data_IF_840833052982
#
_entry.id   IF_840833052982
#
_cell.length_a   1.000
_cell.length_b   1.000
_cell.length_c   1.000
_cell.angle_alpha   90.00
_cell.angle_beta   90.00
_cell.angle_gamma   90.00
#
_symmetry.space_group_name_H-M   'P 1'
#
loop_
_entity.id
_entity.type
_entity.pdbx_description
1 polymer ?
#
# COMPACT_ATOMS: atom_id res chain seq x y z
N UNK A 1 -45.81 -24.74 -39.64
CA UNK A 1 -45.50 -25.68 -38.67
C UNK A 1 -45.91 -27.04 -38.80
N UNK A 2 -44.60 -27.74 -39.07
CA UNK A 2 -44.78 -29.58 -39.02
C UNK A 2 -43.84 -29.75 -37.86
N UNK A 3 -45.10 -29.93 -36.91
CA UNK A 3 -44.61 -30.70 -35.37
C UNK A 3 -43.69 -32.23 -36.11
N UNK A 4 -42.19 -32.01 -35.88
CA UNK A 4 -41.52 -32.89 -36.42
C UNK A 4 -42.18 -34.07 -35.02
N UNK A 5 -42.45 -35.42 -35.27
CA UNK A 5 -42.65 -36.63 -34.66
C UNK A 5 -41.76 -36.07 -33.64
N UNK A 6 -41.68 -36.42 -32.26
CA UNK A 6 -40.57 -36.23 -31.13
C UNK A 6 -40.05 -37.93 -31.28
N UNK A 7 -38.87 -37.91 -30.97
CA UNK A 7 -37.93 -39.38 -30.65
C UNK A 7 -38.62 -40.15 -29.55
N UNK A 8 -39.30 -39.61 -28.65
CA UNK A 8 -40.49 -40.19 -27.78
C UNK A 8 -41.27 -41.08 -28.44
N UNK A 9 -41.98 -40.79 -29.63
CA UNK A 9 -42.96 -41.31 -30.40
C UNK A 9 -42.72 -42.51 -31.44
N UNK A 10 -41.34 -42.65 -31.75
CA UNK A 10 -40.59 -43.76 -33.14
C UNK A 10 -40.60 -44.61 -31.98
N UNK A 11 -39.92 -45.12 -30.75
CA UNK A 11 -39.49 -46.35 -30.62
C UNK A 11 -40.79 -46.61 -29.96
N UNK A 12 -41.72 -46.07 -29.69
CA UNK A 12 -43.24 -46.56 -29.65
C UNK A 12 -43.67 -47.23 -30.62
N UNK A 13 -43.44 -46.37 -31.62
CA UNK A 13 -43.77 -46.80 -33.22
C UNK A 13 -43.34 -48.03 -33.63
N UNK A 14 -41.86 -48.07 -33.29
CA UNK A 14 -40.77 -49.26 -33.98
C UNK A 14 -41.61 -50.39 -32.86
N UNK A 15 -41.70 -50.20 -31.89
CA UNK A 15 -42.32 -51.08 -30.84
C UNK A 15 -43.81 -51.78 -31.83
N UNK A 16 -44.44 -50.92 -31.86
CA UNK A 16 -45.95 -51.49 -32.39
C UNK A 16 -45.78 -51.96 -33.84
N UNK A 17 -44.72 -51.41 -34.94
CA UNK A 17 -44.32 -51.84 -36.13
C UNK A 17 -43.75 -53.48 -35.66
N UNK A 18 -42.73 -53.67 -34.85
CA UNK A 18 -41.90 -55.12 -34.38
C UNK A 18 -43.54 -55.88 -34.52
N UNK A 19 -44.02 -55.69 -33.23
CA UNK A 19 -45.55 -56.45 -32.82
C UNK A 19 -46.39 -57.38 -34.10
N UNK A 20 -46.44 -55.75 -35.17
CA UNK A 20 -47.15 -56.11 -36.06
C UNK A 20 -46.52 -56.86 -37.23
N UNK A 21 -45.33 -56.91 -37.49
CA UNK A 21 -44.44 -57.55 -38.42
C UNK A 21 -44.29 -59.29 -37.61
N UNK A 22 -44.01 -59.68 -36.19
CA UNK A 22 -44.41 -60.21 -35.76
C UNK A 22 -45.56 -60.98 -36.03
N UNK A 23 -46.72 -60.89 -35.87
CA UNK A 23 -47.88 -61.07 -36.22
C UNK A 23 -48.23 -61.47 -37.46
N UNK A 24 -47.53 -60.59 -38.60
CA UNK A 24 -47.48 -60.70 -40.00
C UNK A 24 -46.55 -62.67 -40.36
N UNK A 25 -45.33 -62.59 -39.69
CA UNK A 25 -44.43 -63.53 -39.74
C UNK A 25 -44.65 -65.01 -38.74
N UNK A 26 -45.26 -65.05 -37.94
CA UNK A 26 -46.31 -66.18 -37.26
C UNK A 26 -47.61 -66.27 -38.31
N UNK A 27 -48.03 -65.29 -38.79
CA UNK A 27 -49.35 -65.72 -39.59
C UNK A 27 -48.65 -66.42 -40.59
N UNK A 28 -47.88 -66.15 -41.37
CA UNK A 28 -47.32 -66.49 -42.76
C UNK A 28 -46.24 -67.83 -42.58
N UNK A 29 -45.64 -67.94 -41.56
CA UNK A 29 -44.93 -69.38 -41.16
C UNK A 29 -46.33 -70.17 -40.87
N UNK A 30 -47.28 -69.85 -40.00
CA UNK A 30 -48.54 -71.31 -40.13
C UNK A 30 -49.02 -71.43 -41.28
N UNK A 31 -49.43 -70.57 -42.38
CA UNK A 31 -50.14 -71.08 -44.08
C UNK A 31 -49.30 -72.32 -44.23
N UNK A 32 -47.37 -72.42 -44.14
CA UNK A 32 -47.19 -73.76 -44.54
C UNK A 32 -46.97 -74.96 -43.69
N UNK A 33 -48.04 -74.81 -42.05
CA UNK A 33 -48.46 -76.24 -41.48
C UNK A 33 -49.06 -77.12 -42.56
N UNK A 34 -49.05 -78.70 -42.34
CA UNK A 34 -50.04 -79.34 -42.74
C UNK A 34 -51.48 -79.01 -42.81
N UNK A 35 -51.75 -78.31 -42.35
CA UNK A 35 -53.61 -78.23 -41.83
C UNK A 35 -53.87 -77.13 -42.94
N UNK A 36 -54.57 -77.44 -44.02
CA UNK A 36 -55.32 -76.49 -44.99
C UNK A 36 -56.25 -75.35 -44.10
N UNK A 37 -55.18 -73.87 -43.30
CA UNK A 37 -56.45 -72.83 -42.78
C UNK A 37 -56.18 -71.76 -43.79
N UNK A 38 -57.07 -71.22 -43.95
CA UNK A 38 -57.29 -69.90 -44.66
C UNK A 38 -56.70 -68.58 -44.06
N UNK A 39 -55.68 -68.55 -45.06
CA UNK A 39 -55.01 -67.17 -44.37
C UNK A 39 -55.59 -66.18 -43.48
N UNK A 40 -56.90 -65.96 -44.02
CA UNK A 40 -58.10 -64.77 -43.25
C UNK A 40 -58.78 -65.75 -41.60
N UNK A 41 -58.30 -66.38 -41.97
CA UNK A 41 -58.56 -67.26 -40.46
C UNK A 41 -57.09 -67.46 -39.27
N UNK A 42 -55.98 -67.47 -40.18
CA UNK A 42 -55.02 -67.18 -39.24
C UNK A 42 -54.70 -65.37 -38.74
N UNK A 43 -55.15 -64.62 -39.87
CA UNK A 43 -54.57 -63.60 -39.19
C UNK A 43 -55.65 -62.90 -38.50
N UNK A 44 -57.02 -63.63 -38.15
CA UNK A 44 -57.82 -62.69 -37.26
C UNK A 44 -58.01 -63.94 -35.91
N UNK A 45 -57.13 -64.96 -36.08
CA UNK A 45 -57.69 -66.27 -34.78
C UNK A 45 -58.25 -67.15 -34.58
N UNK A 46 -58.97 -67.94 -34.95
CA UNK A 46 -60.19 -68.96 -34.64
C UNK A 46 -60.22 -68.78 -33.63
N UNK A 47 -59.61 -69.34 -32.21
CA UNK A 47 -59.74 -69.25 -30.71
C UNK A 47 -59.08 -67.90 -30.28
N UNK A 48 -60.00 -67.87 -28.98
CA UNK A 48 -59.67 -66.56 -28.30
C UNK A 48 -58.50 -66.71 -27.67
N UNK A 49 -57.44 -67.63 -27.06
CA UNK A 49 -56.80 -67.95 -26.53
C UNK A 49 -55.13 -67.15 -27.70
N UNK A 50 -55.24 -67.30 -29.19
CA UNK A 50 -54.54 -66.81 -29.87
C UNK A 50 -54.73 -65.08 -29.97
N UNK A 51 -55.56 -64.83 -29.67
CA UNK A 51 -56.13 -63.30 -29.59
C UNK A 51 -55.12 -62.61 -28.27
N UNK A 52 -55.35 -63.43 -27.41
CA UNK A 52 -55.14 -63.05 -26.12
C UNK A 52 -53.09 -63.15 -26.23
N UNK A 53 -52.74 -63.92 -26.92
CA UNK A 53 -51.30 -63.81 -26.78
C UNK A 53 -50.70 -63.02 -27.37
N UNK A 54 -51.34 -62.60 -28.64
CA UNK A 54 -51.34 -61.43 -29.98
C UNK A 54 -51.24 -59.94 -29.26
N UNK A 55 -52.32 -60.19 -27.88
CA UNK A 55 -52.34 -58.64 -27.21
C UNK A 55 -51.48 -58.82 -26.37
N UNK A 56 -51.08 -59.85 -25.49
CA UNK A 56 -49.68 -59.63 -24.75
C UNK A 56 -48.77 -59.34 -25.75
N UNK A 57 -47.90 -60.28 -26.91
CA UNK A 57 -47.19 -59.49 -27.35
C UNK A 57 -47.23 -58.06 -27.52
N UNK A 58 -47.88 -57.18 -28.24
CA UNK A 58 -47.95 -56.08 -28.29
C UNK A 58 -47.88 -55.33 -27.14
N UNK A 59 -48.60 -55.75 -26.26
CA UNK A 59 -48.26 -55.09 -24.58
C UNK A 59 -47.01 -55.28 -24.87
N UNK A 60 -46.09 -56.14 -24.55
CA UNK A 60 -44.78 -56.23 -24.53
C UNK A 60 -43.90 -55.47 -25.24
N UNK A 61 -44.02 -55.36 -26.29
CA UNK A 61 -43.48 -54.45 -27.01
C UNK A 61 -43.72 -52.76 -27.11
N UNK A 62 -45.18 -52.56 -26.64
CA UNK A 62 -45.37 -51.29 -26.03
C UNK A 62 -44.45 -50.86 -25.00
N UNK A 63 -44.72 -51.47 -23.76
CA UNK A 63 -44.11 -51.51 -22.73
C UNK A 63 -42.10 -51.82 -22.95
N UNK A 64 -41.48 -52.26 -23.88
CA UNK A 64 -40.07 -52.24 -24.07
C UNK A 64 -39.45 -51.00 -24.86
N UNK A 65 -40.71 -50.54 -25.71
CA UNK A 65 -40.48 -49.70 -26.47
C UNK A 65 -40.63 -47.92 -25.61
N UNK A 66 -41.43 -48.50 -24.70
CA UNK A 66 -41.97 -46.91 -23.92
C UNK A 66 -40.41 -47.14 -23.05
N UNK A 67 -39.99 -47.71 -22.48
CA UNK A 67 -39.33 -47.85 -21.36
C UNK A 67 -37.37 -47.64 -22.24
N UNK A 68 -37.42 -48.49 -23.15
CA UNK A 68 -36.21 -48.20 -24.19
C UNK A 68 -36.41 -46.01 -24.79
N UNK A 69 -37.53 -45.53 -24.82
CA UNK A 69 -37.75 -43.97 -25.33
C UNK A 69 -37.56 -43.45 -23.63
N UNK A 70 -37.83 -43.75 -22.22
CA UNK A 70 -37.84 -43.25 -21.60
C UNK A 70 -36.82 -43.07 -21.21
N UNK A 71 -35.68 -44.28 -21.20
CA UNK A 71 -33.96 -44.09 -21.02
C UNK A 71 -33.62 -43.42 -21.96
N UNK A 72 -33.63 -43.24 -23.33
CA UNK A 72 -32.79 -42.51 -23.78
C UNK A 72 -33.48 -40.87 -23.70
N UNK A 73 -34.41 -40.42 -23.47
CA UNK A 73 -35.13 -39.22 -23.01
C UNK A 73 -34.29 -38.53 -21.63
N UNK A 74 -34.32 -39.70 -20.65
CA UNK A 74 -33.38 -39.69 -19.64
C UNK A 74 -32.10 -39.02 -19.57
N UNK A 75 -31.14 -40.04 -20.69
CA UNK A 75 -30.15 -39.61 -21.31
C UNK A 75 -29.71 -38.08 -21.57
N UNK A 76 -30.42 -38.13 -22.50
CA UNK A 76 -30.24 -36.81 -23.27
C UNK A 76 -30.79 -35.59 -22.44
N UNK A 77 -31.73 -35.29 -21.66
CA UNK A 77 -32.17 -34.55 -20.52
C UNK A 77 -30.61 -34.10 -19.97
N UNK A 78 -30.08 -35.53 -18.90
CA UNK A 78 -28.88 -35.44 -18.45
C UNK A 78 -27.81 -34.88 -19.06
N UNK A 79 -27.64 -35.29 -20.33
CA UNK A 79 -26.60 -34.70 -21.08
C UNK A 79 -26.66 -33.16 -21.74
N UNK A 80 -28.03 -32.85 -21.70
CA UNK A 80 -28.08 -31.31 -22.32
C UNK A 80 -28.16 -30.08 -20.77
N UNK A 81 -28.57 -30.95 -19.73
CA UNK A 81 -28.35 -30.31 -18.24
C UNK A 81 -26.85 -30.00 -18.16
N UNK A 82 -26.01 -31.19 -18.25
CA UNK A 82 -24.51 -30.97 -18.39
C UNK A 82 -23.83 -30.19 -18.87
N UNK A 83 -24.34 -29.91 -20.56
CA UNK A 83 -24.00 -29.01 -21.74
C UNK A 83 -24.18 -27.81 -21.30
N UNK A 84 -25.42 -27.35 -20.37
CA UNK A 84 -25.90 -26.49 -20.18
C UNK A 84 -24.89 -25.62 -18.77
N UNK A 85 -24.80 -26.30 -17.66
CA UNK A 85 -24.23 -26.29 -16.91
C UNK A 85 -22.51 -26.05 -17.42
N UNK A 86 -22.13 -26.39 -18.19
CA UNK A 86 -20.32 -26.59 -18.44
C UNK A 86 -20.70 -25.02 -19.58
N UNK A 87 -21.47 -25.11 -20.40
CA UNK A 87 -21.07 -23.63 -20.98
C UNK A 87 -21.59 -22.33 -19.45
N UNK A 88 -22.46 -22.67 -18.97
CA UNK A 88 -22.68 -21.51 -17.60
C UNK A 88 -21.58 -21.34 -16.97
N UNK A 89 -20.91 -22.32 -16.65
CA UNK A 89 -19.66 -22.05 -15.67
C UNK A 89 -18.41 -21.36 -16.40
N UNK A 90 -18.69 -21.71 -17.96
CA UNK A 90 -17.55 -21.17 -18.70
C UNK A 90 -17.78 -19.67 -19.04
N UNK A 91 -19.44 -19.35 -19.22
CA UNK A 91 -19.51 -18.16 -19.50
C UNK A 91 -19.03 -16.99 -18.05
N UNK A 92 -19.22 -17.47 -16.94
CA UNK A 92 -19.41 -16.96 -15.36
C UNK A 92 -17.59 -16.67 -15.18
N UNK A 93 -16.62 -17.66 -15.58
CA UNK A 93 -15.55 -17.97 -15.53
C UNK A 93 -14.77 -16.81 -17.00
N UNK A 94 -15.29 -16.63 -17.85
CA UNK A 94 -14.69 -15.44 -18.92
C UNK A 94 -15.28 -14.42 -18.89
N UNK A 95 -16.52 -14.07 -17.77
CA UNK A 95 -17.02 -12.71 -17.68
C UNK A 95 -16.35 -12.33 -16.38
N UNK A 96 -15.38 -12.60 -15.80
CA UNK A 96 -14.86 -12.14 -14.56
C UNK A 96 -13.71 -11.19 -15.24
N UNK A 97 -13.34 -9.75 -14.37
CA UNK A 97 -12.51 -9.03 -14.95
C UNK A 97 -11.49 -9.59 -14.35
N UNK A 98 -11.47 -10.20 -13.35
CA UNK A 98 -9.81 -10.64 -12.62
C UNK A 98 -9.38 -12.32 -13.58
N UNK A 99 -8.32 -12.16 -13.20
CA UNK A 99 -7.53 -13.31 -13.87
C UNK A 99 -7.59 -14.93 -13.06
N UNK A 100 -8.51 -15.49 -13.52
CA UNK A 100 -8.75 -17.13 -12.83
C UNK A 100 -7.42 -17.97 -13.60
N UNK A 101 -6.89 -18.37 -13.03
CA UNK A 101 -5.81 -19.52 -13.15
C UNK A 101 -6.10 -21.24 -12.13
N UNK A 102 -5.90 -22.32 -12.53
CA UNK A 102 -5.67 -23.04 -12.05
C UNK A 102 -4.28 -24.20 -12.29
N UNK A 103 -3.42 -24.54 -11.53
CA UNK A 103 -2.06 -25.02 -11.99
C UNK A 103 -2.11 -26.36 -11.22
N UNK A 104 -0.71 -27.06 -11.99
CA UNK A 104 -0.51 -28.68 -11.16
C UNK A 104 0.10 -28.46 -9.99
N UNK A 105 0.63 -29.40 -9.35
CA UNK A 105 1.69 -29.28 -7.81
C UNK A 105 3.25 -28.85 -8.77
N UNK A 106 3.31 -29.01 -10.17
CA UNK A 106 4.55 -28.60 -10.77
C UNK A 106 4.51 -27.07 -10.93
N UNK A 107 3.60 -26.52 -10.91
CA UNK A 107 3.54 -25.33 -10.68
C UNK A 107 2.98 -25.23 -12.55
N UNK A 108 2.52 -25.66 -13.29
CA UNK A 108 2.26 -25.62 -14.82
C UNK A 108 0.29 -25.45 -14.88
N UNK A 109 0.61 -24.04 -15.76
CA UNK A 109 -0.85 -23.54 -15.94
C UNK A 109 -1.45 -24.65 -16.76
N UNK A 110 -2.82 -25.48 -16.09
CA UNK A 110 -3.69 -26.19 -16.56
C UNK A 110 -5.07 -25.68 -16.93
N UNK A 111 -5.05 -24.34 -16.87
CA UNK A 111 -5.88 -23.52 -16.98
C UNK A 111 -6.41 -22.07 -16.63
N UNK A 112 -6.17 -21.36 -17.43
CA UNK A 112 -6.61 -19.26 -17.19
C UNK A 112 -7.73 -19.32 -18.47
N UNK A 113 -8.39 -18.51 -17.47
CA UNK A 113 -9.65 -17.36 -17.93
C UNK A 113 -9.07 -16.39 -19.48
N UNK A 114 -9.75 -15.77 -20.01
CA UNK A 114 -9.49 -14.28 -21.09
C UNK A 114 -9.14 -13.96 -20.07
N UNK A 115 -9.38 -13.07 -19.06
CA UNK A 115 -8.80 -12.06 -18.67
C UNK A 115 -7.23 -12.10 -17.72
N UNK A 116 -6.94 -13.60 -17.20
CA UNK A 116 -5.51 -14.12 -17.36
C UNK A 116 -4.69 -14.15 -18.18
N UNK A 117 -4.94 -13.99 -19.45
CA UNK A 117 -4.45 -13.42 -20.76
C UNK A 117 -4.11 -12.16 -21.06
N UNK A 118 -5.24 -11.32 -21.13
CA UNK A 118 -5.21 -9.94 -20.88
C UNK A 118 -3.91 -9.19 -19.90
N UNK A 119 -4.55 -9.77 -18.70
CA UNK A 119 -3.74 -9.21 -17.54
C UNK A 119 -2.22 -9.09 -17.71
N UNK A 120 -1.90 -10.70 -18.45
CA UNK A 120 -0.25 -10.75 -18.35
C UNK A 120 0.12 -10.47 -19.97
N UNK A 121 -0.89 -10.10 -20.97
CA UNK A 121 -0.37 -9.62 -22.19
C UNK A 121 0.11 -11.14 -22.77
N UNK A 122 -0.63 -12.02 -22.34
CA UNK A 122 -0.07 -13.35 -23.64
C UNK A 122 -1.38 -14.19 -23.88
N UNK A 123 -1.73 -14.31 -24.77
CA UNK A 123 -2.63 -15.54 -25.04
C UNK A 123 -3.00 -16.64 -24.65
N UNK A 124 -4.29 -17.14 -24.27
CA UNK A 124 -3.97 -18.15 -22.94
C UNK A 124 -3.35 -19.47 -23.78
N UNK A 125 -3.89 -19.54 -24.80
CA UNK A 125 -3.25 -20.73 -25.34
C UNK A 125 -1.52 -20.77 -25.35
N UNK A 126 -0.97 -20.07 -24.81
CA UNK A 126 0.79 -20.03 -24.72
C UNK A 126 1.00 -20.25 -23.54
N UNK A 127 -0.30 -19.77 -22.57
CA UNK A 127 -0.09 -20.16 -21.19
C UNK A 127 -0.25 -21.50 -20.55
N UNK A 128 -1.33 -22.34 -21.37
CA UNK A 128 -1.54 -23.98 -20.81
C UNK A 128 -0.36 -24.33 -21.14
N UNK A 129 0.36 -25.12 -19.95
CA UNK A 129 1.14 -26.15 -19.86
C UNK A 129 2.49 -25.55 -19.43
N UNK A 130 2.51 -23.80 -19.91
CA UNK A 130 3.70 -22.72 -19.08
C UNK A 130 3.59 -23.07 -17.52
N UNK A 131 4.99 -23.00 -17.13
CA UNK A 131 5.17 -22.86 -15.97
C UNK A 131 5.11 -21.45 -15.62
N UNK A 132 4.26 -20.80 -14.23
CA UNK A 132 4.37 -19.61 -13.77
C UNK A 132 5.59 -18.62 -13.32
N UNK A 133 6.47 -19.59 -13.03
CA UNK A 133 7.89 -18.88 -13.14
C UNK A 133 8.60 -18.11 -13.97
N UNK A 134 7.88 -18.43 -15.45
CA UNK A 134 8.15 -17.49 -16.50
C UNK A 134 7.76 -16.18 -16.28
N UNK A 135 6.59 -15.86 -15.97
CA UNK A 135 6.00 -14.51 -15.73
C UNK A 135 6.40 -13.95 -14.45
N UNK A 136 7.94 -14.62 -13.55
CA UNK A 136 8.33 -13.51 -12.49
C UNK A 136 9.47 -13.55 -12.12
N UNK A 137 9.95 -12.84 -11.27
CA UNK A 137 11.20 -13.20 -11.09
C UNK A 137 11.79 -14.25 -9.56
N UNK A 138 12.79 -14.41 -9.29
CA UNK A 138 13.52 -15.59 -8.44
C UNK A 138 12.59 -14.99 -7.14
N UNK A 139 12.62 -14.16 -6.98
CA UNK A 139 12.37 -13.36 -5.55
C UNK A 139 10.82 -13.58 -5.46
N UNK A 140 9.89 -13.10 -6.36
CA UNK A 140 8.40 -13.64 -6.52
C UNK A 140 8.30 -14.95 -6.66
N UNK A 141 9.12 -15.65 -7.50
CA UNK A 141 8.73 -17.19 -7.78
C UNK A 141 8.58 -17.84 -6.71
N UNK A 142 9.87 -17.34 -5.41
CA UNK A 142 9.55 -17.91 -3.85
C UNK A 142 9.03 -17.81 -3.12
N UNK A 143 8.10 -16.52 -3.14
CA UNK A 143 6.69 -16.14 -2.28
C UNK A 143 6.05 -16.76 -3.20
N UNK A 144 5.87 -16.67 -3.96
CA UNK A 144 4.61 -17.54 -4.64
C UNK A 144 4.27 -18.56 -4.33
N UNK A 145 5.33 -19.73 -4.78
CA UNK A 145 5.63 -21.04 -3.97
C UNK A 145 5.84 -21.81 -2.76
N UNK A 146 6.35 -20.48 -1.78
CA UNK A 146 5.81 -20.46 -0.38
C UNK A 146 4.45 -20.30 0.41
N UNK A 147 3.77 -19.61 -0.20
CA UNK A 147 2.02 -19.71 -0.33
C UNK A 147 1.61 -20.35 -0.65
N UNK A 148 2.11 -21.26 -1.99
CA UNK A 148 1.56 -22.35 -2.16
C UNK A 148 1.84 -23.48 -1.52
N UNK A 149 2.84 -23.66 -1.16
CA UNK A 149 3.49 -25.19 0.31
C UNK A 149 2.45 -25.07 1.49
N UNK A 150 2.61 -23.37 1.95
CA UNK A 150 1.85 -23.34 3.05
C UNK A 150 0.27 -23.90 3.03
N UNK A 151 -0.32 -23.12 1.64
CA UNK A 151 -1.67 -23.44 1.55
C UNK A 151 -2.09 -24.87 1.54
N UNK A 152 -1.23 -25.76 0.55
CA UNK A 152 -1.08 -27.47 0.62
C UNK A 152 -0.54 -27.85 1.90
N UNK A 153 0.08 -27.04 3.12
CA UNK A 153 0.18 -27.90 4.60
C UNK A 153 -0.87 -27.31 5.38
N UNK A 154 -1.41 -26.37 4.99
CA UNK A 154 -2.49 -26.42 6.58
C UNK A 154 -3.82 -26.39 5.79
N UNK A 155 -4.13 -26.87 4.48
CA UNK A 155 -5.28 -27.19 4.03
C UNK A 155 -6.30 -26.01 3.68
N UNK A 156 -5.52 -24.78 4.09
CA UNK A 156 -6.98 -23.42 3.84
C UNK A 156 -6.39 -22.53 3.02
N UNK A 157 -7.30 -21.89 2.38
CA UNK A 157 -7.29 -20.22 1.51
C UNK A 157 -6.12 -19.38 1.88
N UNK A 158 -5.17 -19.14 1.04
CA UNK A 158 -4.71 -17.80 1.20
C UNK A 158 -5.46 -17.06 0.34
N UNK A 159 -6.00 -16.18 0.92
CA UNK A 159 -7.35 -15.23 0.60
C UNK A 159 -6.24 -13.80 -0.45
N UNK A 160 -5.48 -13.61 0.21
CA UNK A 160 -4.93 -11.66 -0.73
C UNK A 160 -4.05 -12.63 -0.35
N UNK A 161 -2.61 -12.60 -1.55
CA UNK A 161 -0.89 -12.20 -1.28
C UNK A 161 -0.51 -11.62 -2.41
N UNK A 162 0.54 -10.59 -2.14
CA UNK A 162 0.89 -9.52 -2.98
C UNK A 162 2.42 -10.29 -3.62
N UNK A 163 2.16 -9.81 -5.24
CA UNK A 163 3.46 -10.49 -6.26
C UNK A 163 3.87 -9.80 -7.44
N UNK A 164 4.57 -9.52 -7.87
CA UNK A 164 4.75 -8.95 -8.92
C UNK A 164 5.04 -9.65 -10.19
N UNK A 165 4.78 -9.71 -11.54
CA UNK A 165 4.96 -10.39 -12.54
C UNK A 165 5.45 -9.51 -13.32
N UNK A 166 6.33 -9.89 -14.50
CA UNK A 166 6.69 -9.44 -15.40
C UNK A 166 5.73 -9.21 -17.03
N UNK A 167 5.76 -8.66 -17.45
CA UNK A 167 4.93 -9.00 -18.87
C UNK A 167 5.86 -7.80 -20.06
N UNK A 168 6.30 -7.90 -20.92
CA UNK A 168 6.80 -7.39 -22.19
C UNK A 168 7.86 -5.73 -21.34
N UNK A 169 8.24 -6.54 -20.83
CA UNK A 169 9.23 -5.72 -20.10
C UNK A 169 9.01 -4.52 -18.57
N UNK A 170 7.50 -4.90 -18.63
CA UNK A 170 6.64 -4.28 -17.62
C UNK A 170 6.46 -4.98 -16.65
N UNK A 171 6.94 -4.01 -15.39
CA UNK A 171 6.18 -4.65 -13.81
C UNK A 171 5.00 -4.27 -13.69
N UNK A 172 3.94 -5.77 -13.27
CA UNK A 172 2.27 -5.71 -12.64
C UNK A 172 2.95 -5.75 -11.57
N UNK A 173 2.12 -5.11 -10.88
CA UNK A 173 2.04 -5.48 -9.24
C UNK A 173 0.55 -6.42 -9.13
N UNK A 174 0.01 -7.38 -8.61
CA UNK A 174 -0.24 -8.39 -8.82
C UNK A 174 -1.15 -8.87 -7.06
N UNK A 175 -2.14 -8.54 -6.94
CA UNK A 175 -2.77 -9.10 -5.86
C UNK A 175 -3.25 -10.71 -6.37
N UNK A 176 -3.01 -11.79 -5.62
CA UNK A 176 -3.36 -12.89 -5.62
C UNK A 176 -3.80 -13.74 -4.64
N UNK A 177 -4.91 -14.88 -4.92
CA UNK A 177 -5.06 -15.89 -3.96
C UNK A 177 -4.97 -16.97 -4.18
N UNK A 178 -5.04 -18.16 -3.70
CA UNK A 178 -4.95 -19.83 -4.07
C UNK A 178 -5.72 -20.38 -2.96
N UNK A 179 -5.90 -21.56 -2.90
CA UNK A 179 -6.94 -22.73 -2.71
C UNK A 179 -6.59 -23.77 -3.26
N UNK A 180 -6.35 -25.11 -2.50
CA UNK A 180 -6.38 -26.15 -3.06
C UNK A 180 -6.92 -26.66 -4.27
N UNK A 181 -7.04 -27.27 -5.22
CA UNK A 181 -7.49 -27.56 -6.62
C UNK A 181 -7.82 -28.93 -6.25
N UNK A 182 -8.86 -29.30 -6.09
CA UNK A 182 -9.36 -31.01 -5.82
C UNK A 182 -9.81 -31.98 -6.51
N UNK A 183 -9.84 -33.52 -6.97
CA UNK A 183 -10.29 -34.04 -8.05
C UNK A 183 -11.67 -34.65 -7.81
N UNK A 184 -12.41 -35.45 -9.07
CA UNK A 184 -13.55 -35.65 -8.28
C UNK A 184 -14.09 -37.00 -7.08
N UNK A 185 -12.42 -36.94 -6.91
CA UNK A 185 -12.46 -37.78 -5.71
C UNK A 185 -11.79 -37.14 -4.47
N UNK A 186 -12.14 -35.56 -4.31
CA UNK A 186 -11.58 -34.99 -2.96
C UNK A 186 -10.33 -35.11 -2.90
N UNK A 187 -9.36 -35.47 -3.51
CA UNK A 187 -7.67 -35.55 -3.90
C UNK A 187 -7.57 -34.28 -3.97
N UNK A 188 -6.58 -33.82 -3.55
CA UNK A 188 -5.87 -32.58 -4.01
C UNK A 188 -4.60 -32.94 -5.30
N UNK A 189 -5.33 -31.71 -5.78
CA UNK A 189 -4.81 -32.36 -7.81
C UNK A 189 -3.54 -30.87 -8.01
N UNK A 190 -3.56 -29.92 -7.51
CA UNK A 190 -2.87 -28.57 -7.78
C UNK A 190 -3.78 -27.45 -6.68
N UNK A 191 -3.33 -26.71 -7.72
CA UNK A 191 -4.07 -24.94 -7.05
C UNK A 191 -4.91 -24.43 -8.51
N UNK A 192 -6.10 -23.41 -7.61
CA UNK A 192 -6.52 -22.52 -7.93
C UNK A 192 -6.73 -21.47 -7.10
N UNK A 193 -7.00 -20.28 -7.89
CA UNK A 193 -7.05 -18.50 -7.64
C UNK A 193 -7.53 -17.59 -8.11
N UNK A 194 -7.24 -16.44 -8.03
CA UNK A 194 -7.92 -15.06 -8.77
C UNK A 194 -6.68 -14.42 -8.34
N UNK A 195 -6.18 -13.60 -9.70
CA UNK A 195 -5.40 -12.50 -9.92
C UNK A 195 -5.76 -11.40 -10.40
N UNK A 196 -5.77 -10.38 -9.79
CA UNK A 196 -5.97 -8.97 -9.71
C UNK A 196 -4.52 -7.71 -10.22
N UNK A 197 -5.07 -7.32 -11.29
CA UNK A 197 -4.12 -6.17 -11.58
C UNK A 197 -4.32 -4.80 -10.93
N UNK A 198 -3.10 -4.63 -9.68
CA UNK A 198 -3.37 -3.43 -8.64
C UNK A 198 -2.30 -2.89 -9.21
N UNK A 199 -1.91 -2.80 -10.63
CA UNK A 199 -0.65 -1.75 -11.41
C UNK A 199 -0.96 -0.33 -10.97
N UNK A 200 -1.96 0.20 -11.97
CA UNK A 200 -2.27 1.47 -12.08
C UNK A 200 -2.56 2.25 -10.73
N UNK A 201 -3.29 0.87 -9.56
CA UNK A 201 -3.85 1.75 -7.96
C UNK A 201 -2.63 1.78 -7.15
N UNK A 202 -1.43 0.73 -7.76
CA UNK A 202 -0.01 1.38 -6.65
C UNK A 202 0.54 2.50 -7.69
N UNK A 203 0.40 2.75 -8.47
CA UNK A 203 1.25 3.66 -9.22
C UNK A 203 0.68 4.67 -8.89
N UNK A 204 -0.81 5.28 -9.00
CA UNK A 204 -1.25 5.98 -8.25
C UNK A 204 -0.83 6.60 -6.87
N UNK A 205 -1.00 5.49 -6.28
CA UNK A 205 -0.32 5.91 -4.61
C UNK A 205 1.29 6.29 -4.50
N UNK A 206 1.91 5.69 -5.27
CA UNK A 206 3.45 5.69 -5.19
C UNK A 206 3.79 7.06 -5.53
N UNK A 207 2.98 7.75 -6.96
CA UNK A 207 2.70 9.49 -7.32
C UNK A 207 2.11 10.09 -6.02
N UNK A 208 1.03 9.77 -5.65
CA UNK A 208 0.33 10.68 -4.21
C UNK A 208 1.56 10.60 -3.64
N UNK A 209 1.91 9.83 -2.70
CA UNK A 209 3.22 9.72 -1.86
C UNK A 209 4.59 10.94 -2.42
N UNK A 210 5.33 10.41 -4.25
CA UNK A 210 6.09 11.38 -4.52
C UNK A 210 5.32 12.56 -4.25
N UNK A 211 4.77 13.04 -4.86
CA UNK A 211 3.72 14.14 -4.94
C UNK A 211 3.19 15.40 -3.50
N UNK A 212 3.15 14.51 -2.55
CA UNK A 212 2.82 14.53 -0.88
C UNK A 212 4.36 15.21 -0.52
N UNK A 213 5.42 14.03 -0.73
CA UNK A 213 7.05 14.41 -0.44
C UNK A 213 7.61 15.77 -0.90
N UNK A 214 7.30 16.42 -2.40
CA UNK A 214 7.54 17.18 -3.12
C UNK A 214 6.76 18.49 -2.26
N UNK A 215 5.56 18.45 -2.02
CA UNK A 215 4.56 19.54 -1.11
C UNK A 215 4.80 19.61 -0.38
N UNK A 216 5.69 18.67 1.07
CA UNK A 216 6.16 18.88 2.14
C UNK A 216 7.60 19.34 2.16
N UNK A 217 8.47 18.78 1.07
CA UNK A 217 9.95 19.41 0.93
C UNK A 217 10.21 21.10 0.44
N UNK A 218 9.22 21.72 -0.63
CA UNK A 218 8.73 23.10 -0.86
C UNK A 218 8.14 23.77 0.36
N UNK A 219 7.51 23.29 1.02
CA UNK A 219 7.02 23.73 2.17
C UNK A 219 7.82 23.81 3.03
N UNK A 220 8.97 23.51 3.27
CA UNK A 220 9.79 23.40 4.49
C UNK A 220 11.07 24.30 3.80
N UNK A 221 11.47 24.22 2.54
CA UNK A 221 12.30 24.92 1.81
C UNK A 221 11.67 26.27 1.97
N UNK A 222 10.42 26.73 1.97
CA UNK A 222 10.04 28.25 1.72
C UNK A 222 9.96 28.54 2.99
N UNK A 223 9.23 27.74 4.15
CA UNK A 223 9.64 28.51 5.60
C UNK A 223 11.40 28.65 5.75
N UNK A 224 12.08 27.60 5.69
CA UNK A 224 13.77 28.60 6.02
C UNK A 224 14.00 29.37 5.35
N UNK A 225 13.50 29.69 4.31
CA UNK A 225 13.73 30.59 3.14
C UNK A 225 13.44 32.08 3.30
N UNK A 226 12.23 31.85 4.53
CA UNK A 226 11.25 33.32 4.69
C UNK A 226 12.42 33.19 6.35
N UNK A 227 12.94 32.05 7.05
CA UNK A 227 13.25 32.92 8.12
C UNK A 227 14.75 33.36 8.11
N UNK A 228 15.48 32.50 6.98
CA UNK A 228 17.12 33.02 6.43
C UNK A 228 16.54 34.56 6.18
N UNK A 229 15.75 34.96 5.26
CA UNK A 229 15.40 36.68 5.27
C UNK A 229 15.21 37.32 6.36
N UNK A 230 14.69 36.80 7.35
CA UNK A 230 14.28 37.59 8.59
C UNK A 230 15.65 37.45 9.37
N UNK A 231 16.65 36.38 9.31
CA UNK A 231 17.88 36.44 9.89
C UNK A 231 19.48 37.10 9.73
N UNK A 232 19.28 37.07 8.16
CA UNK A 232 19.85 37.78 7.28
C UNK A 232 20.18 39.65 7.34
N UNK A 233 19.38 40.35 7.90
CA UNK A 233 19.53 41.24 8.39
C UNK A 233 20.44 41.46 9.80
N UNK A 234 20.76 40.10 10.92
CA UNK A 234 21.24 40.17 12.14
C UNK A 234 22.53 39.78 11.76
N UNK A 235 23.01 38.29 11.15
CA UNK A 235 23.70 37.86 11.25
C UNK A 235 24.36 37.25 9.88
N UNK A 236 24.09 37.70 9.22
CA UNK A 236 24.95 37.61 7.90
C UNK A 236 25.27 36.25 7.10
N UNK A 237 25.65 35.17 7.89
CA UNK A 237 25.83 33.60 8.05
C UNK A 237 24.42 32.68 7.46
N UNK A 238 24.17 32.46 6.26
CA UNK A 238 23.03 31.95 5.91
C UNK A 238 23.05 30.42 6.14
N UNK A 239 23.90 29.72 7.26
CA UNK A 239 23.74 27.97 7.71
C UNK A 239 23.70 28.15 9.22
N UNK A 240 23.04 29.40 10.14
CA UNK A 240 22.98 29.23 11.57
C UNK A 240 21.37 28.61 11.56
N UNK A 241 20.12 28.68 10.99
CA UNK A 241 19.39 27.92 11.23
C UNK A 241 19.66 26.65 10.77
N UNK A 242 20.60 26.03 9.49
CA UNK A 242 20.55 24.78 9.90
C UNK A 242 21.47 23.80 10.75
N UNK A 243 22.18 24.79 11.39
CA UNK A 243 22.62 23.98 12.29
C UNK A 243 22.38 24.19 13.73
N UNK A 244 21.13 25.15 13.96
CA UNK A 244 20.30 25.05 15.36
C UNK A 244 19.20 23.94 14.88
N UNK A 245 18.86 23.52 13.92
CA UNK A 245 18.00 22.51 13.64
C UNK A 245 18.62 20.82 14.00
N UNK A 246 19.78 21.33 13.98
CA UNK A 246 20.89 19.69 13.71
C UNK A 246 20.96 19.02 15.52
N UNK A 247 21.06 20.23 15.83
CA UNK A 247 21.91 20.52 17.25
C UNK A 247 20.11 20.63 18.05
N UNK A 248 19.53 21.00 18.03
CA UNK A 248 18.12 20.83 18.74
C UNK A 248 17.50 19.04 18.31
N UNK A 249 17.45 18.72 16.81
CA UNK A 249 17.15 17.49 17.13
C UNK A 249 18.39 16.00 17.26
N UNK A 250 19.63 16.26 17.58
CA UNK A 250 19.98 15.18 18.26
C UNK A 250 20.17 15.41 19.59
N UNK A 251 20.14 16.84 20.32
CA UNK A 251 19.62 16.85 21.84
C UNK A 251 18.58 15.82 21.95
N UNK A 252 17.51 16.56 21.23
CA UNK A 252 15.68 15.83 21.50
C UNK A 252 15.78 14.17 21.09
N UNK A 253 16.76 13.69 20.47
CA UNK A 253 17.04 12.19 20.01
C UNK A 253 17.35 11.36 21.06
N UNK A 254 18.50 12.34 22.20
CA UNK A 254 19.79 11.67 23.18
C UNK A 254 18.56 11.78 24.33
N UNK A 255 17.86 12.74 24.34
CA UNK A 255 17.02 13.10 25.68
C UNK A 255 15.59 12.04 25.93
N UNK A 256 15.51 11.70 24.72
CA UNK A 256 14.68 10.12 24.14
C UNK A 256 14.59 9.15 24.80
N UNK A 257 15.70 8.94 25.13
CA UNK A 257 16.20 7.75 26.21
C UNK A 257 16.23 7.88 27.41
N UNK A 258 15.65 9.01 27.64
CA UNK A 258 15.64 9.57 28.97
C UNK A 258 14.22 8.57 29.71
N UNK A 259 14.23 7.73 30.38
CA UNK A 259 12.50 7.32 30.94
C UNK A 259 11.76 8.51 31.59
N UNK A 260 12.67 9.95 32.04
CA UNK A 260 11.86 10.76 32.89
C UNK A 260 11.28 11.64 32.05
N UNK A 261 11.70 11.28 30.75
CA UNK A 261 10.66 12.56 29.48
C UNK A 261 10.49 11.61 28.40
N UNK A 262 10.93 10.53 27.95
CA UNK A 262 10.63 9.25 26.79
C UNK A 262 8.92 9.52 26.68
N UNK A 263 8.50 10.17 27.56
CA UNK A 263 6.58 10.04 27.59
C UNK A 263 6.46 11.21 26.28
N UNK A 264 7.27 12.24 26.86
CA UNK A 264 6.75 13.66 26.31
C UNK A 264 7.28 13.83 24.45
N UNK A 265 8.48 12.91 24.20
CA UNK A 265 9.45 12.89 23.17
C UNK A 265 8.73 12.13 22.18
N UNK A 266 8.00 12.06 21.47
CA UNK A 266 7.24 11.03 20.35
C UNK A 266 8.26 11.80 19.16
N UNK A 267 7.91 10.31 18.36
CA UNK A 267 8.63 10.70 16.79
C UNK A 267 8.01 12.47 16.37
N UNK A 268 6.87 12.66 16.60
CA UNK A 268 6.15 13.70 15.80
C UNK A 268 6.83 15.08 16.99
N UNK A 269 7.16 14.83 17.94
CA UNK A 269 7.90 15.86 18.62
C UNK A 269 9.28 16.22 18.08
N UNK A 270 9.79 15.27 17.84
CA UNK A 270 11.48 15.21 17.38
C UNK A 270 11.30 15.93 15.52
N UNK A 271 9.95 15.37 15.19
CA UNK A 271 9.68 16.42 13.83
C UNK A 271 9.06 17.52 13.89
N UNK A 272 8.83 18.08 15.00
CA UNK A 272 7.89 19.21 15.42
C UNK A 272 9.23 19.75 15.53
N UNK A 273 10.24 19.86 16.66
CA UNK A 273 11.59 20.64 16.79
C UNK A 273 12.72 20.81 15.88
N UNK A 274 12.58 20.10 14.97
CA UNK A 274 13.11 20.18 13.52
C UNK A 274 12.72 21.07 12.66
N UNK A 275 11.45 21.06 12.48
CA UNK A 275 10.84 22.39 12.00
C UNK A 275 10.37 23.48 12.50
N UNK A 276 10.46 23.54 14.13
CA UNK A 276 9.99 24.51 14.65
C UNK A 276 11.16 25.71 15.08
N UNK A 277 12.74 24.92 15.39
CA UNK A 277 13.37 25.34 15.85
C UNK A 277 14.20 26.69 14.97
N UNK A 278 13.78 26.60 13.41
CA UNK A 278 14.38 27.65 13.26
C UNK A 278 13.29 29.31 12.85
N UNK A 279 12.38 29.11 13.40
CA UNK A 279 11.58 30.45 13.71
C UNK A 279 11.83 30.71 15.38
N UNK A 280 12.81 30.95 16.00
CA UNK A 280 13.38 30.97 17.16
C UNK A 280 13.27 32.16 17.29
N UNK A 281 14.06 33.29 16.25
CA UNK A 281 14.26 34.97 15.70
C UNK A 281 13.40 35.09 14.99
N UNK A 282 12.28 34.79 14.10
CA UNK A 282 11.59 35.49 13.44
C UNK A 282 11.16 36.42 13.80
N UNK A 283 10.85 36.80 15.13
CA UNK A 283 10.59 38.28 15.30
C UNK A 283 11.47 39.41 15.23
N UNK A 284 12.72 38.88 15.19
CA UNK A 284 13.48 40.20 14.44
C UNK A 284 13.12 41.09 13.58
N UNK A 285 12.24 40.63 12.48
CA UNK A 285 12.06 41.31 11.72
C UNK A 285 11.45 42.90 11.80
N UNK A 286 10.79 42.58 12.99
CA UNK A 286 9.76 43.56 13.98
C UNK A 286 10.49 44.87 14.42
N UNK A 287 12.13 44.80 14.48
CA UNK A 287 13.06 45.25 15.52
C UNK A 287 13.35 46.35 14.25
N UNK A 288 13.88 47.61 14.66
CA UNK A 288 14.35 48.48 13.69
C UNK A 288 15.67 48.17 13.28
N UNK A 289 16.55 48.29 12.50
CA UNK A 289 17.69 48.47 12.06
C UNK A 289 18.64 49.16 12.93
N UNK A 290 18.42 50.34 13.04
CA UNK A 290 19.17 51.49 14.38
C UNK A 290 19.51 50.31 15.30
N UNK A 291 19.01 49.94 15.79
CA UNK A 291 19.21 48.82 17.41
C UNK A 291 20.07 47.34 17.04
N UNK A 292 19.10 46.94 16.11
CA UNK A 292 19.36 45.52 15.24
C UNK A 292 21.26 45.25 15.07
N UNK A 293 21.18 46.76 14.08
CA UNK A 293 23.00 46.58 13.47
C UNK A 293 23.69 47.44 14.09
N UNK A 294 23.20 47.60 15.09
CA UNK A 294 23.96 48.71 16.11
C UNK A 294 25.40 48.66 16.37
N UNK A 295 26.60 49.40 15.74
CA UNK A 295 27.88 48.73 15.88
C UNK A 295 28.15 49.05 17.58
N UNK A 296 28.22 47.72 18.63
CA UNK A 296 28.81 48.43 19.89
C UNK A 296 27.58 47.57 20.69
N UNK A 297 27.79 47.93 22.21
CA UNK A 297 27.17 47.88 23.34
C UNK A 297 25.36 48.82 23.13
N UNK A 298 24.55 48.01 23.28
CA UNK A 298 23.27 48.23 23.28
C UNK A 298 23.44 49.08 24.79
N UNK A 299 22.85 50.19 24.74
CA UNK A 299 21.71 50.61 25.92
C UNK A 299 20.65 49.69 26.75
N UNK A 300 20.60 49.97 27.72
CA UNK A 300 19.33 49.04 28.54
C UNK A 300 17.63 49.38 27.76
N UNK A 301 17.32 50.45 27.99
CA UNK A 301 16.67 51.16 26.65
C UNK A 301 16.63 50.07 25.30
N UNK A 302 17.57 50.26 24.44
CA UNK A 302 17.61 49.53 23.01
C UNK A 302 17.59 48.04 23.23
N UNK A 303 18.28 47.36 24.65
CA UNK A 303 18.34 46.26 25.09
C UNK A 303 16.63 45.95 25.10
N UNK A 304 15.88 46.49 25.94
CA UNK A 304 14.55 46.05 26.10
C UNK A 304 13.71 46.44 24.57
N UNK A 305 14.40 46.67 23.66
CA UNK A 305 13.20 47.07 21.91
C UNK A 305 14.23 45.25 21.68
N UNK A 306 14.89 44.56 21.83
CA UNK A 306 15.44 44.24 21.15
C UNK A 306 14.87 42.63 22.12
N UNK A 307 14.46 42.38 23.23
CA UNK A 307 14.11 41.62 23.99
C UNK A 307 12.12 41.25 23.59
N UNK A 308 12.26 42.31 22.73
CA UNK A 308 10.34 42.32 22.35
C UNK A 308 10.44 41.43 20.69
N UNK A 309 11.40 41.18 20.62
CA UNK A 309 11.51 40.04 19.02
C UNK A 309 10.62 38.69 19.30
N UNK A 310 10.99 38.33 21.01
CA UNK A 310 9.86 36.90 21.28
C UNK A 310 8.89 37.50 20.89
N UNK A 311 8.33 38.44 21.84
CA UNK A 311 7.01 38.77 21.43
C UNK A 311 6.04 38.71 20.11
N UNK A 312 7.07 39.32 19.61
CA UNK A 312 6.94 39.63 18.08
C UNK A 312 6.52 38.65 16.98
N UNK A 313 7.56 37.62 17.22
CA UNK A 313 7.74 36.75 16.97
C UNK A 313 6.75 35.58 17.09
N UNK A 314 6.39 34.95 18.34
CA UNK A 314 5.72 34.50 18.86
C UNK A 314 3.79 35.40 18.68
N UNK A 315 3.71 36.91 18.53
CA UNK A 315 2.15 36.91 18.21
C UNK A 315 2.30 36.42 16.49
N UNK A 316 3.08 36.49 15.98
CA UNK A 316 3.34 36.63 14.19
C UNK A 316 2.54 35.47 14.04
N UNK A 317 3.70 34.01 14.53
CA UNK A 317 3.24 32.68 14.69
C UNK A 317 1.45 32.25 15.25
N UNK A 318 1.36 32.75 16.48
CA UNK A 318 -0.07 32.35 17.04
C UNK A 318 -0.79 33.24 15.92
N UNK A 319 -0.97 34.05 15.33
CA UNK A 319 -1.90 34.80 14.48
C UNK A 319 -1.84 33.79 12.99
N UNK A 320 -0.88 32.77 12.65
CA UNK A 320 -0.94 32.24 11.51
C UNK A 320 -1.54 30.58 12.31
N UNK A 321 -0.91 30.66 13.25
CA UNK A 321 -1.45 29.45 14.01
C UNK A 321 -2.99 28.87 14.23
N UNK A 322 -3.63 30.36 14.60
CA UNK A 322 -5.12 30.26 14.68
C UNK A 322 -6.14 30.00 13.08
N UNK A 323 -5.12 30.15 11.78
CA UNK A 323 -5.71 29.89 10.49
C UNK A 323 -5.58 28.60 10.13
N UNK A 324 -5.02 27.55 11.29
CA UNK A 324 -4.66 26.36 10.32
C UNK A 324 -5.88 25.35 11.64
N UNK A 325 -6.28 24.48 10.28
CA UNK A 325 -6.93 23.60 11.20
C UNK A 325 -6.14 22.27 11.43
N UNK A 326 -5.90 21.88 12.58
CA UNK A 326 -5.15 20.28 13.20
C UNK A 326 -4.17 20.78 13.69
N UNK A 327 -3.22 19.43 14.30
CA UNK A 327 -2.42 19.72 14.65
C UNK A 327 -1.38 20.20 13.54
N UNK A 328 -0.37 21.36 13.84
CA UNK A 328 0.45 22.49 13.52
C UNK A 328 2.00 22.14 14.40
N UNK A 329 3.66 21.78 13.71
CA UNK A 329 4.62 22.24 14.29
C UNK A 329 4.42 23.77 14.65
N UNK A 330 3.88 24.40 14.46
CA UNK A 330 3.74 25.93 14.60
C UNK A 330 3.35 26.39 16.25
N UNK A 331 2.76 25.33 17.03
CA UNK A 331 2.60 25.16 18.16
C UNK A 331 3.70 25.63 19.03
N UNK A 332 4.49 24.24 18.44
CA UNK A 332 5.84 24.46 18.99
C UNK A 332 6.80 25.99 18.82
N UNK A 333 6.81 26.02 17.55
CA UNK A 333 7.18 27.32 17.21
C UNK A 333 7.12 28.49 17.64
N UNK A 334 5.51 28.69 17.93
CA UNK A 334 5.29 29.96 19.01
C UNK A 334 5.96 29.93 20.15
N UNK A 335 5.72 28.28 20.95
CA UNK A 335 6.70 28.39 22.23
C UNK A 335 7.99 28.89 22.15
N UNK A 336 9.08 28.48 21.53
CA UNK A 336 10.34 28.70 21.06
C UNK A 336 10.95 30.09 20.95
N UNK A 337 9.90 30.39 20.22
CA UNK A 337 9.84 31.99 19.86
C UNK A 337 9.34 32.70 20.88
N UNK A 338 8.04 32.64 21.74
CA UNK A 338 8.23 33.50 23.05
C UNK A 338 9.63 33.12 23.95
N UNK A 339 9.68 31.91 24.26
CA UNK A 339 10.44 31.80 25.45
C UNK A 339 12.16 31.23 25.49
N UNK A 340 12.97 31.11 24.50
CA UNK A 340 13.94 30.69 24.16
C UNK A 340 15.07 31.07 24.66
N UNK A 341 14.94 32.54 25.23
CA UNK A 341 15.66 33.10 26.07
C UNK A 341 15.10 33.28 27.17
N UNK A 342 14.26 32.33 27.84
CA UNK A 342 14.36 32.06 29.23
C UNK A 342 15.57 31.02 30.07
N UNK A 343 15.55 31.21 30.83
CA UNK A 343 16.79 31.02 31.87
C UNK A 343 16.30 30.12 33.00
N UNK A 344 16.95 28.88 32.61
CA UNK A 344 16.82 27.83 33.93
C UNK A 344 16.27 28.35 35.18
N UNK A 345 17.25 29.29 35.99
CA UNK A 345 17.18 29.80 36.99
C UNK A 345 15.81 31.05 37.48
N UNK A 346 15.18 31.37 36.24
CA UNK A 346 14.54 32.67 36.03
C UNK A 346 14.87 33.88 35.81
N UNK A 347 16.07 34.11 35.62
CA UNK A 347 16.34 35.49 35.12
C UNK A 347 16.65 35.63 33.62
N UNK A 348 15.56 34.57 33.33
CA UNK A 348 15.82 35.40 31.67
C UNK A 348 14.33 36.19 31.04
N UNK A 349 14.06 36.22 30.05
CA UNK A 349 12.58 37.39 29.08
C UNK A 349 12.37 36.50 28.36
N UNK A 350 10.90 36.40 27.84
CA UNK A 350 10.04 37.96 28.38
C UNK A 350 9.53 37.89 29.73
N UNK A 351 8.99 36.77 30.35
CA UNK A 351 8.07 36.38 31.22
C UNK A 351 8.68 35.53 32.80
N UNK A 352 9.81 35.92 32.64
CA UNK A 352 11.23 34.79 33.11
C UNK A 352 10.28 33.58 33.92
N UNK A 353 9.78 32.53 33.63
CA UNK A 353 9.94 31.33 33.13
C UNK A 353 10.76 31.06 33.79
N UNK A 354 10.90 29.71 34.97
CA UNK A 354 11.79 28.96 35.58
C UNK A 354 11.87 27.48 35.38
N UNK A 355 12.91 26.71 35.56
CA UNK A 355 12.85 25.31 35.65
C UNK A 355 11.85 25.15 34.56
N UNK A 356 11.61 23.94 34.94
CA UNK A 356 10.02 23.12 33.99
C UNK A 356 8.95 24.07 33.56
N UNK A 357 9.08 25.20 34.24
CA UNK A 357 7.64 25.86 33.54
C UNK A 357 8.20 26.51 31.95
N UNK A 358 9.15 26.26 31.67
CA UNK A 358 9.83 26.95 30.24
C UNK A 358 9.27 25.47 29.61
N UNK A 359 8.90 25.72 28.28
CA UNK A 359 9.25 24.45 27.44
C UNK A 359 10.36 23.99 27.29
N UNK A 360 10.10 22.15 26.92
CA UNK A 360 11.51 21.63 27.31
C UNK A 360 12.11 21.86 25.25
N UNK A 361 11.00 22.05 24.34
CA UNK A 361 11.72 22.40 23.11
C UNK A 361 12.49 23.91 23.36
N UNK A 362 11.95 25.19 24.20
CA UNK A 362 12.46 26.09 24.44
C UNK A 362 13.78 25.91 24.84
N UNK A 363 13.87 25.45 26.00
CA UNK A 363 15.21 24.60 27.08
C UNK A 363 16.14 24.43 26.01
N UNK A 364 15.95 23.15 24.48
CA UNK A 364 16.82 22.70 23.84
C UNK A 364 16.82 23.93 22.88
N UNK A 365 16.67 24.72 22.57
CA UNK A 365 16.91 25.81 21.38
C UNK A 365 17.88 26.71 21.78
N UNK A 366 17.24 26.90 23.33
CA UNK A 366 18.26 27.96 23.72
C UNK A 366 19.83 27.47 24.28
N UNK A 367 19.90 26.07 24.31
CA UNK A 367 21.40 25.41 24.96
C UNK A 367 21.80 25.39 22.93
N UNK A 368 21.39 25.30 22.06
CA UNK A 368 21.10 24.98 20.71
C UNK A 368 22.12 26.41 20.15
N UNK A 369 21.64 27.32 20.54
CA UNK A 369 21.43 28.78 19.67
C UNK A 369 22.98 29.27 20.92
N UNK A 370 22.97 29.45 21.75
CA UNK A 370 24.21 29.81 22.48
C UNK A 370 25.29 29.20 22.47
N UNK A 371 25.28 27.62 22.08
CA UNK A 371 26.39 27.07 21.41
C UNK A 371 26.89 27.41 19.88
N UNK A 372 25.69 27.92 19.16
CA UNK A 372 26.16 28.39 17.77
C UNK A 372 26.83 29.48 17.79
N UNK A 373 26.22 30.57 18.80
CA UNK A 373 26.78 31.92 18.79
C UNK A 373 27.75 31.90 19.58
N UNK A 374 28.55 31.11 20.24
CA UNK A 374 29.20 30.99 20.73
C UNK A 374 30.94 30.29 20.03
N UNK A 375 30.26 29.39 18.91
CA UNK A 375 31.15 29.14 17.91
C UNK A 375 31.30 29.49 16.58
N UNK A 376 30.28 30.92 16.41
CA UNK A 376 30.06 31.00 14.82
C UNK A 376 30.70 32.82 15.51
N UNK A 377 31.61 33.05 14.23
CA UNK A 377 32.40 34.28 14.02
C UNK A 377 31.14 35.32 13.33
N UNK A 378 31.21 36.25 14.07
CA UNK A 378 30.24 38.13 14.62
C UNK A 378 30.81 38.84 14.11
N UNK A 379 30.51 39.76 13.43
CA UNK A 379 30.89 41.63 13.14
C UNK A 379 31.58 42.07 13.95
N UNK A 380 31.16 42.01 15.52
CA UNK A 380 31.83 42.35 16.81
C UNK A 380 32.76 41.31 17.25
N UNK A 381 32.53 39.80 17.21
CA UNK A 381 33.43 38.63 18.07
C UNK A 381 34.35 37.80 17.47
N UNK A 382 35.38 37.52 17.85
CA UNK A 382 35.69 36.27 16.95
C UNK A 382 35.11 34.96 17.96
N UNK A 383 34.87 33.93 17.20
CA UNK A 383 34.31 32.59 16.90
C UNK A 383 35.33 32.00 18.50
N UNK A 384 34.78 31.22 19.57
CA UNK A 384 35.24 30.51 20.50
C UNK A 384 36.10 29.32 19.79
N UNK A 385 37.01 28.54 20.42
CA UNK A 385 36.93 27.27 19.96
C UNK A 385 36.33 26.22 20.52
N UNK A 386 35.43 25.46 19.97
CA UNK A 386 34.80 24.00 20.41
C UNK A 386 35.06 23.61 22.15
N UNK A 387 35.96 23.66 22.62
CA UNK A 387 36.66 23.33 23.82
C UNK A 387 36.09 24.78 24.68
N UNK A 388 36.37 25.44 24.30
CA UNK A 388 36.04 27.13 25.35
C UNK A 388 34.12 27.54 25.44
N UNK A 389 33.57 26.64 24.09
CA UNK A 389 32.05 26.97 23.90
C UNK A 389 31.51 25.83 25.17
N UNK A 390 32.12 24.63 24.92
CA UNK A 390 31.42 23.56 26.18
C UNK A 390 31.77 23.53 27.22
N UNK A 391 33.17 24.60 27.68
CA UNK A 391 33.23 24.91 29.26
C UNK A 391 32.36 25.74 29.26
N UNK A 392 32.00 26.52 29.01
CA UNK A 392 30.86 27.82 29.09
C UNK A 392 29.48 27.27 29.09
N UNK A 393 29.39 26.09 28.54
CA UNK A 393 27.84 25.92 28.73
C UNK A 393 27.87 24.79 29.90
N UNK A 394 28.36 24.08 30.02
CA UNK A 394 28.77 23.58 30.95
C UNK A 394 28.98 24.27 32.73
N UNK A 395 29.69 25.24 32.50
CA UNK A 395 29.00 26.66 33.41
C UNK A 395 27.68 27.14 34.43
N UNK A 396 27.51 26.97 32.71
CA UNK A 396 26.13 27.45 33.36
C UNK A 396 24.76 26.81 33.12
N UNK A 397 25.24 25.24 33.88
CA UNK A 397 24.39 24.24 33.97
C UNK A 397 23.56 24.85 35.43
N UNK A 398 22.03 24.38 35.30
CA UNK A 398 21.50 24.86 36.50
C UNK A 398 21.19 26.24 36.19
N UNK A 399 22.27 27.23 35.84
CA UNK A 399 21.24 28.68 35.99
C UNK A 399 21.12 29.49 34.42
N UNK A 400 21.47 29.23 33.40
CA UNK A 400 21.00 29.24 32.24
C UNK A 400 19.97 28.01 31.73
N UNK A 401 20.93 27.02 31.59
CA UNK A 401 20.25 25.93 31.41
C UNK A 401 19.92 24.80 32.02
N UNK A 402 18.88 23.97 31.63
CA UNK A 402 18.17 22.36 32.38
C UNK A 402 19.79 21.75 32.12
N UNK A 403 19.79 21.49 33.84
CA UNK A 403 20.74 20.51 33.39
C UNK A 403 20.82 19.00 33.08
N UNK A 404 19.76 18.51 33.01
CA UNK A 404 19.44 17.36 31.74
C UNK A 404 20.31 18.06 30.26
N UNK A 405 19.78 18.69 30.05
CA UNK A 405 20.20 19.40 28.38
C UNK A 405 20.86 19.50 28.24
N UNK A 406 22.19 19.69 29.62
CA UNK A 406 23.50 20.18 29.82
C UNK A 406 24.33 18.34 29.35
N UNK A 407 23.68 17.48 30.62
CA UNK A 407 24.31 16.13 30.58
C UNK A 407 24.18 15.53 28.57
N UNK A 408 23.42 15.62 28.50
CA UNK A 408 23.10 15.18 26.84
C UNK A 408 24.01 15.95 25.90
N UNK A 409 24.21 17.10 26.04
CA UNK A 409 24.93 17.76 25.38
C UNK A 409 26.60 17.30 25.31
N UNK A 410 27.03 16.99 26.74
CA UNK A 410 28.07 16.51 27.04
C UNK A 410 28.63 15.04 26.25
N UNK A 411 27.35 14.16 26.25
CA UNK A 411 27.56 13.48 25.53
C UNK A 411 27.74 13.12 23.81
N UNK A 412 26.75 14.42 23.46
CA UNK A 412 26.87 14.72 22.32
C UNK A 412 28.01 15.93 21.81
N UNK A 413 29.21 16.04 22.38
CA UNK A 413 30.06 17.30 22.29
C UNK A 413 30.62 16.89 21.04
N UNK A 414 30.86 15.96 20.46
CA UNK A 414 32.32 15.36 19.41
C UNK A 414 30.59 15.65 18.09
N UNK A 415 29.64 15.14 18.36
CA UNK A 415 28.50 15.23 17.46
C UNK A 415 28.18 16.67 17.22
N UNK A 416 28.04 17.70 17.92
CA UNK A 416 28.19 19.25 17.83
C UNK A 416 29.16 19.91 17.22
N UNK A 417 30.36 19.23 17.34
CA UNK A 417 31.49 19.62 16.65
C UNK A 417 31.44 19.18 15.10
N UNK A 418 31.24 18.05 15.05
CA UNK A 418 31.01 17.67 13.59
C UNK A 418 30.09 18.24 12.76
N UNK A 419 28.61 18.96 13.29
CA UNK A 419 27.97 19.45 12.24
C UNK A 419 28.56 20.76 12.63
N UNK A 420 29.10 21.48 13.47
CA UNK A 420 29.83 22.77 12.80
C UNK A 420 30.73 22.96 11.74
N UNK A 421 31.47 21.73 11.62
CA UNK A 421 32.70 21.50 11.03
C UNK A 421 32.50 21.10 9.62
N UNK A 422 31.77 20.69 9.28
CA UNK A 422 30.62 20.19 8.12
C UNK A 422 29.68 21.28 7.15
N UNK A 423 29.14 22.21 8.28
CA UNK A 423 28.36 23.13 7.72
C UNK A 423 29.73 24.97 7.18
N UNK A 424 30.58 24.79 8.33
CA UNK A 424 31.44 25.65 7.67
C UNK A 424 32.63 25.26 6.39
N UNK A 425 32.81 23.92 5.44
CA UNK A 425 32.70 23.24 4.55
C UNK A 425 32.03 23.68 3.19
N UNK A 426 30.56 23.64 3.73
CA UNK A 426 29.48 23.94 2.41
C UNK A 426 29.91 25.66 2.18
N UNK A 427 29.73 26.57 3.55
CA UNK A 427 29.81 28.22 2.83
C UNK A 427 31.53 28.26 2.57
N UNK A 428 31.98 28.03 2.84
CA UNK A 428 33.59 27.96 2.00
C UNK A 428 33.59 27.61 0.66
N UNK A 429 32.65 26.61 0.31
CA UNK A 429 32.42 26.10 -1.04
C UNK A 429 31.74 27.08 -1.81
N UNK A 430 30.96 27.73 -1.34
CA UNK A 430 29.90 28.88 -1.94
C UNK A 430 30.98 30.16 -2.62
N UNK A 431 31.83 30.46 -1.64
CA UNK A 431 32.47 31.70 -1.85
C UNK A 431 33.28 31.29 -3.41
N UNK A 432 33.94 30.45 -3.76
CA UNK A 432 34.62 30.23 -5.13
C UNK A 432 33.53 30.40 -6.15
N UNK A 433 32.87 31.58 -6.46
CA UNK A 433 32.48 32.31 -7.63
C UNK A 433 33.63 32.27 -8.75
N UNK A 434 33.65 32.26 -9.47
CA UNK A 434 34.91 32.57 -10.41
C UNK A 434 34.74 34.21 -11.38
N UNK A 435 35.85 34.88 -10.35
CA UNK A 435 36.24 36.58 -10.66
C UNK A 435 35.51 36.93 -11.88
N UNK A 436 34.90 36.06 -12.63
CA UNK A 436 34.78 36.52 -14.64
C UNK A 436 33.24 36.98 -15.08
N UNK A 437 32.52 37.23 -13.95
CA UNK A 437 31.03 37.44 -14.32
C UNK A 437 30.74 38.90 -13.88
N UNK A 438 31.97 40.11 -13.85
CA UNK A 438 31.86 41.31 -14.01
C UNK A 438 32.67 42.42 -15.04
N UNK A 439 32.63 41.98 -16.30
CA UNK A 439 33.13 42.30 -17.17
C UNK A 439 32.41 43.16 -17.98
N UNK A 440 32.37 44.32 -18.21
CA UNK A 440 31.36 45.38 -18.92
C UNK A 440 29.84 45.36 -19.25
#
# INVERSE_FOLDING_TARGET
>A
MKKSLNLADQMVLVGIFLAFLYWGLESFLNVFSPEEVSFYREIFGPNVSEIWLRLIVLCLFMIFGSHVQYTINKRKKAEQALKESEEKYRTILESIEEGYYEVDFDSNFKFVNDSMGDILGYPKEEMVKTNYRQFMDDNNARLVLATFEECRRSGKPVKAFDCEFKADGLTLFIEASVSLLKDSSDTPCGYRGMVRDRTEKKKLEMDLLDSYRKVQNARMATILGLAKLAEYRDEGTGTHLERIREYAKILTLELAKNPAISDIITPEYIDDIYQSSILHDIGKVGIPDAILLKPGKLTDKEFEIIKRHTLLGGDAISAIEKQIEGKSFLKMGRQIAYTHHEKWDGSGYPAGLRGEDIPLSARIVALADVYDALTTERFYKRAYTHDKSRQIIISLKGSHFDPRIVEVFEQLEDEFNRIREEQFKEESGWIELPAHAMGT
#
